data_IF_560821395219
#
_entry.id   IF_560821395219
#
_cell.length_a   1.000
_cell.length_b   1.000
_cell.length_c   1.000
_cell.angle_alpha   90.00
_cell.angle_beta   90.00
_cell.angle_gamma   90.00
#
_symmetry.space_group_name_H-M   'P 1'
#
loop_
_entity.id
_entity.type
_entity.pdbx_description
1 polymer ?
#
# COMPACT_ATOMS: atom_id res chain seq x y z
N UNK A 1 12.64 23.81 -1.59
CA UNK A 1 11.45 23.59 -2.01
C UNK A 1 10.73 22.44 -1.86
N UNK A 2 10.05 22.20 -0.74
CA UNK A 2 9.23 20.87 -0.51
C UNK A 2 8.55 20.18 -1.52
N UNK A 3 8.39 19.46 -2.54
CA UNK A 3 7.29 19.06 -3.27
C UNK A 3 6.31 18.36 -2.52
N UNK A 4 4.89 18.86 -2.72
CA UNK A 4 3.98 19.09 -1.54
C UNK A 4 3.87 17.15 -1.78
N UNK A 5 3.77 16.29 -0.54
CA UNK A 5 3.14 15.21 -1.45
C UNK A 5 1.77 15.05 -1.94
N UNK A 6 1.41 14.86 -2.82
CA UNK A 6 0.20 14.86 -3.82
C UNK A 6 -0.51 13.81 -3.00
N UNK A 7 -1.91 14.43 -2.83
CA UNK A 7 -2.93 13.49 -1.79
C UNK A 7 -3.03 12.39 -2.56
N UNK A 8 -3.74 11.13 -1.79
CA UNK A 8 -4.15 9.90 -2.47
C UNK A 8 -4.93 9.98 -3.61
N UNK A 9 -4.62 9.21 -4.31
CA UNK A 9 -5.65 9.18 -5.68
C UNK A 9 -6.26 8.57 -5.66
N UNK A 10 -6.89 7.40 -4.79
CA UNK A 10 -8.41 7.00 -4.15
C UNK A 10 -8.00 6.56 -2.89
N UNK A 11 -9.16 7.49 -2.44
CA UNK A 11 -9.56 7.16 -0.73
C UNK A 11 -10.66 6.71 -1.01
N UNK A 12 -11.02 5.97 -0.54
CA UNK A 12 -12.36 5.42 -0.07
C UNK A 12 -12.94 6.54 1.18
N UNK A 13 -14.03 6.59 1.24
CA UNK A 13 -14.67 7.49 2.48
C UNK A 13 -14.53 6.23 3.95
N UNK A 14 -14.11 6.99 4.75
CA UNK A 14 -13.93 6.54 6.27
C UNK A 14 -15.25 5.08 6.76
N UNK A 15 -16.60 5.71 5.86
CA UNK A 15 -18.02 5.12 6.17
C UNK A 15 -17.77 4.05 5.31
N UNK A 16 -17.18 4.19 4.25
CA UNK A 16 -17.33 3.29 3.17
C UNK A 16 -16.24 1.76 3.29
N UNK A 17 -14.71 2.13 3.70
CA UNK A 17 -14.05 1.39 4.95
C UNK A 17 -14.64 0.64 6.19
N UNK A 18 -15.67 1.04 6.07
CA UNK A 18 -16.15 -0.20 7.75
C UNK A 18 -15.37 1.04 8.97
N UNK A 19 -14.98 2.23 8.96
CA UNK A 19 -14.25 2.92 9.66
C UNK A 19 -15.19 3.31 11.08
N UNK A 20 -15.54 2.97 12.14
CA UNK A 20 -16.56 3.36 13.55
C UNK A 20 -15.83 3.89 14.01
N UNK A 21 -16.12 5.05 14.70
CA UNK A 21 -14.91 5.90 15.52
C UNK A 21 -14.14 6.66 15.38
N UNK A 22 -13.58 7.35 16.57
CA UNK A 22 -12.50 8.14 16.55
C UNK A 22 -11.09 7.09 16.20
N UNK A 23 -10.13 7.54 15.70
CA UNK A 23 -8.78 6.71 15.81
C UNK A 23 -8.36 6.73 17.53
N UNK A 24 -7.03 5.99 17.68
CA UNK A 24 -5.81 6.01 16.78
C UNK A 24 -6.22 4.51 15.65
N UNK A 25 -6.29 4.20 14.46
CA UNK A 25 -5.87 2.97 14.14
C UNK A 25 -5.18 2.26 13.87
N UNK A 26 -4.92 1.45 13.62
CA UNK A 26 -3.87 0.08 13.46
C UNK A 26 -3.70 0.06 11.78
N UNK A 27 -2.73 -0.06 10.81
CA UNK A 27 -2.96 0.28 9.35
C UNK A 27 -1.79 -1.18 9.26
N UNK A 28 -2.42 -2.08 8.14
CA UNK A 28 -2.11 -2.89 7.25
C UNK A 28 -1.30 -2.17 5.64
N UNK A 29 -0.41 -1.88 5.65
CA UNK A 29 0.17 -1.28 4.58
C UNK A 29 0.74 -2.54 3.64
N UNK A 30 0.74 -2.29 2.33
CA UNK A 30 0.55 -2.95 1.30
C UNK A 30 1.06 -2.30 0.45
N UNK A 31 2.50 -2.56 -0.35
CA UNK A 31 3.10 -2.55 -1.65
C UNK A 31 2.03 -2.65 -2.40
N UNK A 32 1.80 -2.69 -3.64
CA UNK A 32 1.25 -3.24 -4.48
C UNK A 32 2.14 -4.56 -5.71
N UNK A 33 2.72 -4.04 -6.46
CA UNK A 33 3.68 -5.06 -7.28
C UNK A 33 4.52 -5.65 -6.52
N UNK A 34 4.37 -6.98 -6.84
CA UNK A 34 5.12 -8.21 -6.06
C UNK A 34 4.57 -8.48 -4.33
N UNK A 35 3.40 -7.70 -4.13
CA UNK A 35 2.71 -7.47 -3.08
C UNK A 35 1.33 -7.96 -2.99
N UNK A 36 0.49 -7.06 -3.44
CA UNK A 36 -0.96 -7.12 -3.87
C UNK A 36 -1.17 -8.22 -5.42
N UNK A 37 0.07 -7.92 -6.31
CA UNK A 37 -0.21 -8.56 -7.66
C UNK A 37 1.16 -8.87 -7.78
N UNK A 38 1.13 -9.87 -8.67
CA UNK A 38 2.38 -10.14 -9.39
C UNK A 38 3.13 -9.25 -9.87
N UNK A 39 4.22 -9.22 -9.84
CA UNK A 39 5.29 -7.86 -11.24
C UNK A 39 5.65 -8.41 -12.26
N UNK A 40 4.83 -8.00 -13.24
CA UNK A 40 5.16 -8.32 -14.67
C UNK A 40 5.39 -7.21 -15.10
N UNK A 41 6.02 -6.49 -14.47
CA UNK A 41 6.11 -4.98 -14.81
C UNK A 41 5.38 -3.82 -15.33
N UNK A 42 5.19 -2.99 -15.00
CA UNK A 42 4.76 -1.89 -15.19
C UNK A 42 2.59 -2.44 -14.73
N UNK A 43 2.37 -3.21 -14.47
CA UNK A 43 1.03 -3.31 -14.13
C UNK A 43 0.08 -1.95 -13.75
N UNK A 44 -1.19 -2.26 -14.92
CA UNK A 44 -1.86 -1.00 -15.03
C UNK A 44 -3.37 -1.29 -15.41
N UNK A 45 -3.81 -2.89 -15.62
CA UNK A 45 -4.63 -3.01 -16.61
C UNK A 45 -5.12 -3.89 -15.72
N UNK A 46 -6.87 -4.42 -15.07
CA UNK A 46 -7.33 -5.36 -15.08
C UNK A 46 -6.79 -7.03 -15.28
N UNK A 47 -7.00 -6.96 -17.26
CA UNK A 47 -5.73 -7.91 -17.36
C UNK A 47 -4.76 -8.51 -16.98
N UNK A 48 -4.21 -7.43 -17.30
CA UNK A 48 -2.46 -7.54 -16.69
C UNK A 48 -2.30 -8.45 -15.27
N UNK A 49 -3.58 -8.43 -14.32
CA UNK A 49 -3.33 -8.16 -13.15
C UNK A 49 -3.50 -9.64 -12.71
N UNK A 50 -2.43 -10.29 -12.02
CA UNK A 50 -2.08 -11.71 -11.33
C UNK A 50 -2.24 -11.15 -9.92
N UNK A 51 -3.02 -11.84 -8.96
CA UNK A 51 -3.29 -12.06 -7.64
C UNK A 51 -2.14 -12.49 -7.12
N UNK A 52 -1.92 -11.92 -5.83
CA UNK A 52 -0.88 -12.61 -4.85
C UNK A 52 -1.61 -13.87 -4.30
N UNK A 53 -1.03 -14.87 -4.75
CA UNK A 53 -1.77 -15.86 -3.64
C UNK A 53 -1.58 -15.65 -2.16
N UNK A 54 -3.08 -15.88 -1.80
CA UNK A 54 -3.05 -15.57 0.04
C UNK A 54 -3.28 -14.16 0.19
N UNK A 55 -3.40 -12.95 -0.51
CA UNK A 55 -3.51 -11.66 -0.48
C UNK A 55 -4.74 -11.28 -0.08
N UNK A 56 -6.02 -11.56 -0.44
CA UNK A 56 -7.29 -11.47 0.22
C UNK A 56 -7.52 -12.22 1.53
N UNK A 57 -6.87 -13.38 1.74
CA UNK A 57 -7.20 -13.82 3.21
C UNK A 57 -6.42 -12.91 4.26
N UNK A 58 -5.16 -12.46 3.94
CA UNK A 58 -4.60 -11.57 4.91
C UNK A 58 -5.50 -10.16 4.74
N UNK A 59 -6.23 -9.92 3.96
CA UNK A 59 -6.62 -8.64 4.04
C UNK A 59 -8.04 -8.98 4.96
N UNK A 60 -8.10 -10.08 5.14
CA UNK A 60 -9.42 -9.83 5.41
C UNK A 60 -9.51 -10.51 6.76
N UNK A 61 -8.22 -11.49 7.24
CA UNK A 61 -7.27 -11.36 8.37
C UNK A 61 -7.29 -10.09 8.85
N UNK A 62 -6.93 -9.32 8.52
CA UNK A 62 -6.52 -7.98 9.25
C UNK A 62 -7.71 -6.78 9.16
N UNK A 63 -8.70 -7.19 8.78
CA UNK A 63 -9.93 -6.26 8.74
C UNK A 63 -10.66 -6.76 10.23
N UNK A 64 -10.71 -8.38 10.22
CA UNK A 64 -11.23 -8.40 11.62
C UNK A 64 -10.33 -8.72 12.34
N UNK A 65 -9.02 -8.09 12.90
CA UNK A 65 -8.39 -7.89 13.87
C UNK A 65 -8.14 -6.08 13.53
N UNK A 66 -9.14 -5.55 13.30
CA UNK A 66 -9.20 -4.18 13.77
C UNK A 66 -8.64 -3.16 12.62
N UNK A 67 -7.56 -3.93 11.55
CA UNK A 67 -6.24 -3.12 11.17
C UNK A 67 -7.03 -2.10 9.64
N UNK A 68 -6.73 -1.05 9.40
CA UNK A 68 -7.31 -0.47 7.82
C UNK A 68 -6.12 -1.19 7.05
N UNK A 69 -6.75 -1.06 5.43
CA UNK A 69 -5.69 -1.54 4.90
C UNK A 69 -5.15 -0.28 3.91
N UNK A 70 -4.19 -0.22 3.88
CA UNK A 70 -3.53 0.77 2.89
C UNK A 70 -2.62 0.72 1.90
N UNK A 71 -2.87 0.84 0.63
CA UNK A 71 -1.65 0.39 0.23
C UNK A 71 -0.37 1.87 -0.30
N UNK A 72 0.90 1.48 -0.35
CA UNK A 72 1.69 2.62 -0.73
C UNK A 72 2.76 1.97 -1.70
N UNK A 73 2.65 2.71 -2.95
CA UNK A 73 3.06 2.03 -3.83
C UNK A 73 3.90 3.23 -5.10
N UNK A 74 5.18 2.83 -5.10
CA UNK A 74 6.43 3.54 -6.42
C UNK A 74 5.13 3.44 -7.98
N UNK A 75 5.13 4.06 -8.37
CA UNK A 75 4.40 4.25 -9.65
C UNK A 75 5.16 4.98 -11.04
N UNK A 76 6.65 4.16 -10.63
CA UNK A 76 7.44 4.97 -11.53
C UNK A 76 7.22 4.76 -13.33
N UNK A 77 6.21 3.86 -14.04
CA UNK A 77 5.56 3.50 -15.13
C UNK A 77 4.99 4.91 -15.54
N UNK A 78 4.58 6.39 -14.72
CA UNK A 78 4.18 7.00 -14.71
C UNK A 78 5.32 7.96 -15.49
N UNK A 79 5.92 8.12 -14.40
CA UNK A 79 6.90 9.12 -15.00
C UNK A 79 7.59 8.76 -16.25
N UNK A 80 7.91 7.04 -16.22
CA UNK A 80 8.28 6.96 -17.86
C UNK A 80 7.53 6.94 -18.96
N UNK A 81 6.19 7.53 -18.74
CA UNK A 81 5.13 7.23 -19.62
C UNK A 81 4.27 6.17 -20.97
N UNK A 82 5.33 5.14 -19.66
CA UNK A 82 3.93 3.80 -20.13
C UNK A 82 2.64 3.61 -19.72
N UNK A 83 2.19 4.50 -18.91
CA UNK A 83 0.74 4.74 -18.73
C UNK A 83 1.09 6.34 -17.72
N UNK A 84 -0.42 6.93 -17.98
CA UNK A 84 -0.88 8.29 -17.36
C UNK A 84 -1.65 7.93 -15.85
N UNK A 85 -1.92 8.74 -15.29
CA UNK A 85 -2.06 9.17 -14.02
C UNK A 85 -3.64 8.67 -14.44
N UNK A 86 -3.90 9.47 -15.14
CA UNK A 86 -5.71 8.86 -15.43
C UNK A 86 -5.94 7.35 -15.22
N UNK A 87 -5.23 6.37 -16.38
CA UNK A 87 -5.14 5.15 -16.60
C UNK A 87 -5.08 4.66 -14.77
N UNK A 88 -3.71 4.86 -14.58
CA UNK A 88 -3.27 4.55 -13.02
C UNK A 88 -4.77 4.49 -12.11
N UNK A 89 -5.18 5.72 -12.51
CA UNK A 89 -6.66 5.90 -10.91
C UNK A 89 -7.99 4.78 -11.54
N UNK A 90 -8.05 4.86 -12.63
CA UNK A 90 -8.74 3.31 -13.02
C UNK A 90 -8.82 2.32 -13.19
N UNK A 91 -7.41 2.12 -12.83
CA UNK A 91 -7.50 0.62 -12.29
C UNK A 91 -7.16 0.93 -11.00
N UNK A 92 -6.62 1.61 -10.00
CA UNK A 92 -6.73 1.71 -8.78
C UNK A 92 -8.14 1.81 -8.22
N UNK A 93 -9.16 2.20 -8.92
CA UNK A 93 -10.67 2.24 -8.64
C UNK A 93 -11.51 0.83 -8.62
N UNK A 94 -10.33 0.03 -9.80
CA UNK A 94 -10.87 -1.28 -10.16
C UNK A 94 -10.65 -2.38 -9.01
N UNK A 95 -9.33 -2.28 -8.54
CA UNK A 95 -8.72 -2.52 -7.75
C UNK A 95 -9.38 -2.56 -6.05
N UNK A 96 -9.51 -1.34 -6.06
CA UNK A 96 -10.61 -1.03 -4.53
C UNK A 96 -11.95 -1.44 -4.99
N UNK A 97 -12.56 -2.15 -5.72
CA UNK A 97 -13.98 -2.54 -6.11
C UNK A 97 -13.75 -4.11 -5.61
N UNK A 98 -12.42 -4.64 -6.44
CA UNK A 98 -12.64 -5.84 -5.68
C UNK A 98 -12.12 -6.57 -4.06
N UNK A 99 -11.43 -5.72 -3.86
CA UNK A 99 -10.79 -5.69 -2.34
C UNK A 99 -12.14 -5.67 -1.77
N UNK A 100 -12.87 -5.11 -1.94
CA UNK A 100 -14.48 -4.68 -1.46
C UNK A 100 -15.09 -5.65 -1.31
N UNK A 101 -15.36 -6.24 -3.17
CA UNK A 101 -15.74 -7.28 -2.73
C UNK A 101 -15.73 -8.79 -2.52
N UNK A 102 -14.69 -8.74 -1.98
CA UNK A 102 -13.51 -9.69 -1.41
C UNK A 102 -13.76 -9.81 0.14
N UNK A 103 -14.46 -8.47 0.65
CA UNK A 103 -15.24 -8.36 2.13
C UNK A 103 -13.65 -7.89 2.73
N UNK A 104 -12.85 -7.21 2.03
CA UNK A 104 -11.79 -6.20 2.47
C UNK A 104 -11.43 -5.03 1.90
N UNK A 105 -12.21 -3.87 2.27
CA UNK A 105 -12.21 -2.94 1.44
C UNK A 105 -10.86 -2.09 1.78
N UNK A 106 -10.08 -1.65 0.91
CA UNK A 106 -9.27 -0.63 1.43
C UNK A 106 -9.39 0.70 1.54
N UNK A 107 -8.65 1.02 2.38
CA UNK A 107 -8.82 2.78 3.06
C UNK A 107 -8.62 3.51 1.75
N UNK A 108 -7.33 3.58 1.32
CA UNK A 108 -6.63 4.33 0.66
C UNK A 108 -5.55 3.28 -0.11
N UNK A 109 -4.94 4.67 -1.12
CA UNK A 109 -4.31 4.20 -2.04
C UNK A 109 -3.14 5.37 -1.98
N UNK A 110 -1.83 5.52 -1.75
CA UNK A 110 -1.11 6.06 -1.82
C UNK A 110 -0.17 6.28 -2.84
N UNK A 111 0.13 6.93 -3.92
CA UNK A 111 1.62 6.52 -4.72
C UNK A 111 2.40 7.45 -4.84
N UNK A 112 3.81 7.25 -5.83
CA UNK A 112 5.04 7.95 -6.04
C UNK A 112 5.02 7.67 -7.57
N UNK A 113 4.47 8.89 -8.41
CA UNK A 113 4.73 8.90 -9.17
C UNK A 113 6.60 9.33 -10.28
N UNK A 114 6.91 9.83 -9.42
CA UNK A 114 8.75 10.50 -9.88
C UNK A 114 9.00 8.99 -9.74
N UNK A 115 10.08 9.68 -10.42
CA UNK A 115 11.31 8.85 -10.89
C UNK A 115 12.82 9.85 -10.49
N UNK A 116 13.75 9.49 -10.19
CA UNK A 116 14.53 10.77 -9.98
C UNK A 116 15.62 10.55 -10.99
N UNK A 117 15.68 9.65 -12.15
CA UNK A 117 16.80 9.82 -13.81
C UNK A 117 15.84 9.38 -14.27
N UNK A 118 14.78 8.45 -14.65
CA UNK A 118 14.23 8.23 -15.61
C UNK A 118 13.07 8.70 -16.05
N UNK A 119 12.48 9.63 -15.05
CA UNK A 119 10.95 10.64 -15.06
C UNK A 119 11.48 11.72 -16.45
N UNK A 120 10.38 12.11 -16.81
CA UNK A 120 10.11 13.37 -17.98
C UNK A 120 9.38 14.05 -17.45
N UNK A 121 9.84 15.49 -17.88
CA UNK A 121 9.12 17.30 -17.21
C UNK A 121 9.46 16.83 -15.59
N UNK A 122 8.31 17.05 -15.10
CA UNK A 122 8.07 17.63 -13.61
C UNK A 122 8.20 16.43 -13.00
N UNK A 123 8.35 15.09 -13.51
CA UNK A 123 8.12 13.70 -12.96
C UNK A 123 9.45 13.45 -12.67
N UNK A 124 10.33 13.97 -13.25
CA UNK A 124 12.03 13.48 -12.84
C UNK A 124 12.31 14.51 -12.38
N UNK A 125 12.28 13.86 -10.53
CA UNK A 125 12.31 14.19 -9.29
C UNK A 125 12.41 13.48 -8.46
N UNK A 126 13.61 13.75 -7.35
CA UNK A 126 13.83 13.36 -6.23
C UNK A 126 12.55 14.17 -5.31
N UNK A 127 11.72 13.35 -4.46
CA UNK A 127 10.74 13.30 -4.08
C UNK A 127 11.06 13.09 -2.45
N UNK A 128 9.95 13.27 -1.48
CA UNK A 128 9.75 12.79 -0.05
C UNK A 128 8.61 11.44 -0.21
N UNK A 129 8.17 11.09 -0.99
CA UNK A 129 6.70 10.22 -1.35
C UNK A 129 7.76 8.83 -1.62
N UNK A 130 8.66 9.40 -2.95
CA UNK A 130 9.18 7.94 -3.05
C UNK A 130 9.86 6.82 -2.13
N UNK A 131 9.70 6.03 -2.08
CA UNK A 131 10.20 4.55 -0.81
C UNK A 131 11.76 4.46 -1.67
N UNK A 132 12.49 4.64 -0.91
CA UNK A 132 12.59 4.28 0.56
C UNK A 132 12.67 5.88 1.74
N UNK A 133 11.99 6.72 1.06
CA UNK A 133 11.35 7.55 2.39
C UNK A 133 10.36 7.26 2.36
N UNK A 134 10.07 7.94 3.83
CA UNK A 134 8.48 7.27 4.38
C UNK A 134 7.51 8.09 4.06
N UNK A 135 7.46 9.08 2.76
CA UNK A 135 5.84 10.43 2.75
C UNK A 135 4.89 9.84 2.64
N UNK A 136 4.73 8.50 1.90
CA UNK A 136 3.00 8.43 1.82
C UNK A 136 2.84 7.55 3.30
N UNK A 137 3.17 6.88 3.81
CA UNK A 137 3.42 6.20 4.97
C UNK A 137 2.96 7.52 6.46
N UNK A 138 4.63 8.11 6.23
CA UNK A 138 3.14 9.42 7.12
C UNK A 138 2.62 10.47 6.86
N UNK A 139 1.95 10.42 5.09
CA UNK A 139 1.12 11.07 4.75
C UNK A 139 -0.50 10.44 4.81
N UNK A 140 -0.39 9.16 5.34
CA UNK A 140 -1.49 8.29 5.67
C UNK A 140 -1.74 8.59 7.49
N UNK A 141 -0.92 8.02 7.92
CA UNK A 141 -0.99 8.50 9.42
C UNK A 141 -1.37 9.78 9.73
N UNK A 142 -0.81 10.45 9.06
CA UNK A 142 -1.56 12.04 9.36
C UNK A 142 -2.84 12.30 9.28
N UNK A 143 -3.49 11.87 8.04
CA UNK A 143 -4.76 12.21 7.37
C UNK A 143 -5.93 11.05 8.44
N UNK A 144 -5.26 9.75 8.45
CA UNK A 144 -6.20 8.41 8.93
C UNK A 144 -5.97 8.60 10.60
N UNK A 145 -5.04 9.22 10.98
CA UNK A 145 -4.73 9.05 12.56
C UNK A 145 -4.54 7.16 13.24
N UNK A 146 -3.02 7.52 12.25
CA UNK A 146 -2.58 5.92 12.47
C UNK A 146 -1.51 5.46 13.41
N UNK A 147 -1.80 4.86 14.30
CA UNK A 147 -0.87 4.47 15.48
C UNK A 147 0.25 3.56 14.54
N UNK A 148 1.29 4.13 14.50
CA UNK A 148 2.57 3.45 13.29
C UNK A 148 3.07 1.90 13.97
N UNK A 149 3.68 2.83 15.26
CA UNK A 149 4.33 1.33 16.20
C UNK A 149 3.28 0.19 16.19
N UNK A 150 2.00 0.46 16.03
CA UNK A 150 0.72 -0.77 16.17
C UNK A 150 0.86 -0.88 15.23
N UNK A 151 1.07 -0.83 13.81
CA UNK A 151 0.48 -1.23 12.68
C UNK A 151 1.77 -2.08 12.01
N UNK A 152 1.35 -2.71 10.35
CA UNK A 152 2.03 -4.11 9.71
C UNK A 152 2.41 -3.10 8.30
N UNK A 153 3.60 -3.04 7.76
CA UNK A 153 3.84 -3.11 6.43
C UNK A 153 4.05 -4.59 5.87
N UNK A 154 3.80 -4.49 5.06
CA UNK A 154 4.01 -5.95 3.97
C UNK A 154 5.04 -5.49 2.66
N UNK A 155 5.93 -5.67 2.20
CA UNK A 155 6.15 -5.34 0.93
C UNK A 155 7.39 -6.39 0.08
N UNK A 156 7.89 -5.80 -1.03
CA UNK A 156 8.79 -7.10 -1.78
C UNK A 156 10.56 -6.73 -1.55
N UNK A 157 10.48 -5.35 -1.25
CA UNK A 157 11.60 -4.92 -1.36
C UNK A 157 12.14 -3.90 -0.43
N UNK A 158 13.21 -4.50 -0.35
CA UNK A 158 14.11 -3.52 0.74
C UNK A 158 13.75 -2.15 1.12
N UNK A 159 13.74 -1.13 -0.16
CA UNK A 159 12.86 0.24 -0.31
C UNK A 159 11.52 0.10 0.77
N UNK A 160 11.06 -0.48 0.70
CA UNK A 160 9.94 -0.91 1.64
C UNK A 160 9.74 -1.00 2.86
N UNK A 161 10.84 -1.93 3.37
CA UNK A 161 11.33 -2.03 4.68
C UNK A 161 12.14 -0.53 5.32
N UNK A 162 12.72 -0.14 4.71
CA UNK A 162 13.28 1.11 5.03
C UNK A 162 12.45 2.05 5.08
N UNK A 163 11.27 1.95 4.73
CA UNK A 163 10.31 3.04 4.50
C UNK A 163 9.36 2.96 5.14
N UNK A 164 9.11 1.85 5.81
CA UNK A 164 8.12 1.51 6.66
C UNK A 164 8.89 1.78 8.45
N UNK A 165 10.53 1.48 8.34
CA UNK A 165 11.62 1.78 9.15
C UNK A 165 11.53 3.22 9.82
N UNK A 166 11.59 3.93 8.46
CA UNK A 166 12.04 5.74 8.53
C UNK A 166 10.48 6.16 9.56
N UNK A 167 9.56 5.43 9.21
CA UNK A 167 8.10 5.74 9.45
C UNK A 167 7.62 5.43 10.73
N UNK A 168 8.27 4.77 11.16
CA UNK A 168 7.94 4.14 12.90
C UNK A 168 6.47 2.85 12.27
N UNK A 169 7.22 2.13 11.80
CA UNK A 169 5.75 0.90 11.72
C UNK A 169 6.65 -0.12 12.44
N UNK A 170 5.73 -0.52 13.13
CA UNK A 170 5.84 -1.37 14.43
C UNK A 170 6.88 -3.12 13.85
N UNK A 171 5.95 -3.22 13.28
CA UNK A 171 5.92 -4.70 12.58
C UNK A 171 6.65 -4.46 10.68
N UNK A 172 7.20 -5.47 9.78
CA UNK A 172 7.60 -5.41 8.73
C UNK A 172 7.20 -6.98 8.10
N UNK A 173 6.82 -7.28 7.21
CA UNK A 173 7.44 -8.49 6.84
C UNK A 173 7.85 -8.42 4.80
N UNK A 174 8.94 -9.08 4.55
CA UNK A 174 9.36 -8.71 3.15
C UNK A 174 8.90 -10.02 2.08
N UNK A 175 7.69 -10.17 1.46
CA UNK A 175 7.20 -11.30 0.95
C UNK A 175 8.68 -11.84 -0.34
N UNK A 176 8.38 -13.14 0.48
CA UNK A 176 9.13 -14.26 -0.63
C UNK A 176 8.64 -14.70 -1.68
N UNK A 177 8.90 -13.99 -3.04
CA UNK A 177 7.77 -14.32 -3.99
C UNK A 177 8.00 -16.20 -4.39
N UNK A 178 8.53 -16.87 -4.36
CA UNK A 178 8.76 -18.25 -4.24
C UNK A 178 8.38 -18.86 -3.38
N UNK A 179 7.77 -18.08 -1.95
CA UNK A 179 7.14 -19.01 -0.99
C UNK A 179 6.03 -17.74 -0.17
N UNK A 180 4.63 -16.90 -1.31
CA UNK A 180 4.16 -15.79 -0.66
C UNK A 180 3.37 -16.27 0.16
N UNK A 181 2.99 -17.46 0.13
CA UNK A 181 1.86 -18.05 1.01
C UNK A 181 2.51 -18.23 2.55
N UNK A 182 3.81 -18.42 2.67
CA UNK A 182 4.38 -18.66 3.95
C UNK A 182 4.80 -17.36 4.51
N UNK A 183 4.64 -16.25 3.89
CA UNK A 183 5.09 -14.60 3.98
C UNK A 183 3.73 -14.33 4.40
N UNK A 184 2.32 -14.66 3.75
CA UNK A 184 1.01 -14.06 4.26
C UNK A 184 0.57 -14.92 5.05
N UNK A 185 1.08 -16.33 5.89
CA UNK A 185 0.56 -16.72 6.46
C UNK A 185 1.31 -16.11 7.70
N UNK A 186 2.71 -16.38 7.94
CA UNK A 186 3.15 -15.27 9.18
C UNK A 186 2.84 -14.23 9.18
N UNK A 187 2.58 -12.96 8.55
CA UNK A 187 1.81 -11.83 8.77
C UNK A 187 0.66 -12.04 9.27
N UNK A 188 -0.21 -13.25 9.07
CA UNK A 188 -1.45 -13.55 9.72
C UNK A 188 -1.52 -14.32 11.24
N UNK A 189 -0.21 -14.57 11.09
CA UNK A 189 -0.33 -15.27 12.62
C UNK A 189 -0.01 -14.16 13.87
N UNK A 190 0.70 -13.04 12.90
CA UNK A 190 1.31 -11.99 13.72
C UNK A 190 -0.28 -11.13 14.42
N UNK A 191 -1.18 -10.55 13.25
CA UNK A 191 -2.15 -9.91 13.53
C UNK A 191 -3.04 -10.65 14.64
N UNK A 192 -3.31 -11.84 14.70
CA UNK A 192 -3.52 -12.73 15.46
C UNK A 192 -2.89 -12.74 16.91
N UNK A 193 -2.06 -12.78 16.89
CA UNK A 193 -1.20 -12.70 18.45
C UNK A 193 -1.38 -10.93 18.69
N UNK A 194 -1.76 -9.75 17.97
CA UNK A 194 -1.76 -8.56 18.43
C UNK A 194 -3.22 -8.50 18.89
N UNK A 195 -4.21 -9.16 18.58
CA UNK A 195 -5.61 -9.13 19.08
C UNK A 195 -6.09 -9.80 20.41
N UNK A 196 -4.70 -10.49 20.60
CA UNK A 196 -5.09 -11.08 21.96
C UNK A 196 -4.64 -10.30 23.19
N UNK A 197 -4.04 -9.35 23.12
CA UNK A 197 -3.42 -8.14 24.18
C UNK A 197 -4.20 -7.40 24.42
#
# INVERSE_FOLDING_TARGET
>A
MSLSIREPVVSVTPEAAGLVGPGPYRALFLDRDGVINVDHGYVHTPEQTEWMPGIFDLARAARAAGYVLVVVTNQAGIARGYYDEEQFRSYTLWMHARFEAEGAPLLATYYCPHHPEAGRGELKAACDCRKPRPGMLLAAARRFDIYMAGSLLLGDSETDLQAAQAAGVGCTFELDPTRPQATMHAAMQWLLDQSST
#
